data_IF_895502945789
#
_entry.id   IF_895502945789
#
_cell.length_a   1.000
_cell.length_b   1.000
_cell.length_c   1.000
_cell.angle_alpha   90.00
_cell.angle_beta   90.00
_cell.angle_gamma   90.00
#
_symmetry.space_group_name_H-M   'P 1'
#
loop_
_entity.id
_entity.type
_entity.pdbx_description
1 polymer ?
#
# COMPACT_ATOMS: atom_id res chain seq x y z
N UNK A 1 13.40 -11.18 -0.80
CA UNK A 1 13.20 -10.10 -1.94
C UNK A 1 14.40 -8.76 -0.57
N UNK A 2 14.87 -8.27 -1.01
CA UNK A 2 15.76 -7.32 -0.10
C UNK A 2 14.86 -5.83 -0.63
N UNK A 3 14.38 -5.18 -0.03
CA UNK A 3 13.54 -3.74 0.05
C UNK A 3 13.90 -2.68 0.71
N UNK A 4 13.70 -1.64 0.31
CA UNK A 4 14.06 -0.43 1.44
C UNK A 4 13.33 0.55 0.90
N UNK A 5 13.48 1.98 1.84
CA UNK A 5 12.14 3.08 1.82
C UNK A 5 10.79 3.02 1.70
N UNK A 6 10.45 2.18 2.46
CA UNK A 6 8.70 1.58 2.75
C UNK A 6 8.28 2.21 3.54
N UNK A 7 7.22 2.92 3.24
CA UNK A 7 6.12 3.65 3.66
C UNK A 7 4.51 3.25 3.37
N UNK A 8 3.34 3.12 4.03
CA UNK A 8 2.33 3.01 3.67
C UNK A 8 1.24 4.42 3.03
N UNK A 9 0.58 3.85 1.86
CA UNK A 9 -0.16 4.65 0.83
C UNK A 9 -1.44 5.40 1.97
N UNK A 10 -1.55 6.78 1.63
CA UNK A 10 -3.05 7.28 2.14
C UNK A 10 -3.56 5.83 1.83
N UNK A 11 -5.14 6.00 2.56
CA UNK A 11 -6.05 4.94 2.71
C UNK A 11 -7.13 5.20 1.60
N UNK A 12 -7.49 4.78 0.96
CA UNK A 12 -9.14 5.38 0.14
C UNK A 12 -10.15 5.38 0.81
N UNK A 13 -10.97 6.30 0.37
CA UNK A 13 -12.05 6.74 1.20
C UNK A 13 -13.04 5.78 1.32
N UNK A 14 -13.82 5.66 2.12
CA UNK A 14 -14.91 4.57 2.57
C UNK A 14 -16.03 4.29 1.32
N UNK A 15 -16.39 3.28 0.68
CA UNK A 15 -17.63 3.44 -0.24
C UNK A 15 -17.04 3.77 -2.10
N UNK A 16 -15.74 3.71 -1.53
CA UNK A 16 -15.22 3.79 -2.73
C UNK A 16 -14.47 2.97 -3.71
N UNK A 17 -14.04 2.81 -4.91
CA UNK A 17 -13.21 2.10 -5.71
C UNK A 17 -11.25 2.56 -5.41
N UNK A 18 -10.67 1.41 -5.06
CA UNK A 18 -9.21 1.91 -4.98
C UNK A 18 -8.30 1.63 -6.41
N UNK A 19 -7.44 2.27 -6.70
CA UNK A 19 -6.50 2.00 -7.74
C UNK A 19 -5.45 2.78 -6.90
N UNK A 20 -4.49 1.26 -6.94
CA UNK A 20 -2.95 1.56 -6.33
C UNK A 20 -2.10 1.12 -7.55
N UNK A 21 -0.72 2.00 -7.67
CA UNK A 21 0.13 2.25 -8.62
C UNK A 21 1.28 2.12 -7.73
N UNK A 22 2.09 1.01 -7.61
CA UNK A 22 4.18 1.50 -7.38
C UNK A 22 4.37 1.57 -8.90
N UNK A 23 5.67 3.15 -8.25
CA UNK A 23 6.37 3.24 -9.41
C UNK A 23 7.48 2.24 -9.93
N UNK A 24 8.10 2.73 -10.82
CA UNK A 24 9.45 1.47 -11.42
C UNK A 24 10.45 1.81 -10.34
N UNK A 25 10.56 0.30 -10.16
CA UNK A 25 11.51 -0.09 -9.05
C UNK A 25 11.20 -0.18 -8.02
N UNK A 26 9.58 0.05 -7.75
CA UNK A 26 8.23 -0.63 -6.02
C UNK A 26 7.65 -1.52 -6.43
N UNK A 27 7.85 -2.12 -5.28
CA UNK A 27 6.94 -3.25 -5.15
C UNK A 27 5.77 -2.94 -4.16
N UNK A 28 4.83 -3.55 -4.44
CA UNK A 28 3.75 -3.91 -3.17
C UNK A 28 4.37 -4.84 -1.94
N UNK A 29 4.34 -5.05 -0.61
CA UNK A 29 4.97 -5.70 0.30
C UNK A 29 3.59 -6.00 0.53
N UNK A 30 2.81 -5.36 1.08
CA UNK A 30 1.25 -5.78 1.66
C UNK A 30 0.22 -4.80 1.89
N UNK A 31 -0.53 -4.99 2.36
CA UNK A 31 -1.81 -3.88 2.77
C UNK A 31 -2.28 -4.01 4.21
N UNK A 32 -2.69 -3.09 4.28
CA UNK A 32 -3.53 -2.55 6.02
C UNK A 32 -4.66 -2.04 5.57
N UNK A 33 -5.86 -2.25 6.54
CA UNK A 33 -6.98 -1.95 6.36
C UNK A 33 -7.73 -1.16 7.76
N UNK A 34 -8.81 -0.32 7.82
CA UNK A 34 -9.38 0.18 8.62
C UNK A 34 -10.92 -0.10 8.61
N UNK A 35 -11.60 -0.73 9.31
CA UNK A 35 -12.69 -1.40 9.34
C UNK A 35 -13.96 -0.38 10.17
N UNK A 36 -14.86 -0.10 9.61
CA UNK A 36 -15.60 1.02 10.25
C UNK A 36 -17.18 0.08 10.09
N UNK A 37 -17.93 -0.40 11.19
CA UNK A 37 -19.10 -0.72 11.66
C UNK A 37 -19.84 -0.19 11.21
N UNK A 38 -20.06 1.02 11.19
CA UNK A 38 -21.33 2.08 10.69
C UNK A 38 -21.77 1.90 9.63
N UNK A 39 -20.60 2.03 8.50
CA UNK A 39 -20.80 2.11 7.38
C UNK A 39 -20.37 0.34 6.45
N UNK A 40 -20.21 -0.44 7.42
CA UNK A 40 -19.98 -2.12 6.84
C UNK A 40 -18.58 -2.05 6.26
N UNK A 41 -18.06 -1.30 5.87
CA UNK A 41 -16.70 -0.73 4.72
C UNK A 41 -15.07 -1.11 5.31
N UNK A 42 -14.31 -1.24 4.65
CA UNK A 42 -13.01 -0.83 4.33
C UNK A 42 -12.52 -0.01 3.73
N UNK A 43 -11.77 1.41 4.12
CA UNK A 43 -10.54 1.73 4.02
C UNK A 43 -8.82 1.23 3.73
N UNK A 44 -8.79 0.95 3.09
CA UNK A 44 -7.46 0.14 2.68
C UNK A 44 -6.30 0.99 2.13
N UNK A 45 -4.67 0.59 2.89
CA UNK A 45 -3.56 1.44 2.38
C UNK A 45 -2.26 0.39 1.79
N UNK A 46 -1.70 0.87 1.13
CA UNK A 46 -0.77 -0.10 0.60
C UNK A 46 0.79 0.07 1.14
N UNK A 47 1.27 -0.75 1.23
CA UNK A 47 3.00 -0.47 1.78
C UNK A 47 3.45 -0.84 0.45
N UNK A 48 4.32 0.24 0.03
CA UNK A 48 5.04 0.37 -0.87
C UNK A 48 6.55 0.44 -0.45
N UNK A 49 7.39 -0.19 -0.77
CA UNK A 49 8.78 -0.56 -1.18
C UNK A 49 9.59 -0.34 -2.11
N UNK A 50 10.97 0.17 -1.83
CA UNK A 50 11.82 0.78 -3.21
C UNK A 50 12.51 -1.23 -3.43
N UNK A 51 12.79 -1.32 -4.41
CA UNK A 51 13.55 -2.72 -4.52
C UNK A 51 14.70 -2.56 -4.04
N UNK A 52 15.44 -3.24 -3.51
CA UNK A 52 17.00 -2.83 -3.38
C UNK A 52 17.75 -3.46 -4.15
N UNK A 53 18.19 -2.92 -5.24
CA UNK A 53 19.95 -3.43 -5.95
C UNK A 53 20.53 -4.06 -5.32
N UNK A 54 20.72 -5.35 -5.61
CA UNK A 54 21.99 -5.87 -5.06
C UNK A 54 23.39 -5.85 -5.74
N UNK A 55 23.60 -5.05 -5.79
CA UNK A 55 24.98 -4.01 -5.96
C UNK A 55 24.97 -2.77 -5.33
N UNK A 56 24.05 -2.48 -4.57
CA UNK A 56 23.92 -1.19 -3.42
C UNK A 56 23.87 -1.54 -2.05
#
# INVERSE_FOLDING_TARGET
MDVTECYFTNPNPFDATFTATAQENYVFRGVTSTHDNHREDREFSWEVCRLKNRNE
#
